data_IF_473002771227
#
_entry.id   IF_473002771227
#
_cell.length_a   1.000
_cell.length_b   1.000
_cell.length_c   1.000
_cell.angle_alpha   90.00
_cell.angle_beta   90.00
_cell.angle_gamma   90.00
#
_symmetry.space_group_name_H-M   'P 1'
#
loop_
_entity.id
_entity.type
_entity.pdbx_description
1 polymer ?
#
# COMPACT_ATOMS: atom_id res chain seq x y z
N UNK A 1 -17.17 -1.15 -21.13
CA UNK A 1 -18.17 0.05 -20.92
C UNK A 1 -18.10 0.53 -19.35
N UNK A 2 -18.38 1.71 -20.13
CA UNK A 2 -18.20 2.89 -18.96
C UNK A 2 -18.76 2.22 -17.14
N UNK A 3 -20.21 1.61 -17.49
CA UNK A 3 -20.23 0.81 -16.36
C UNK A 3 -19.15 -0.03 -15.73
N UNK A 4 -18.23 -0.66 -16.23
CA UNK A 4 -17.29 -1.98 -16.13
C UNK A 4 -16.51 -1.18 -15.40
N UNK A 5 -16.01 0.14 -15.58
CA UNK A 5 -14.85 0.80 -15.42
C UNK A 5 -15.30 1.67 -13.70
N UNK A 6 -16.57 1.87 -14.06
CA UNK A 6 -17.17 2.51 -12.45
C UNK A 6 -17.05 1.49 -11.20
N UNK A 7 -17.70 0.24 -11.93
CA UNK A 7 -17.56 -0.66 -11.08
C UNK A 7 -16.02 -1.10 -10.47
N UNK A 8 -15.59 -1.52 -11.42
CA UNK A 8 -13.91 -1.70 -11.02
C UNK A 8 -12.89 -0.68 -10.20
N UNK A 9 -13.72 1.06 -10.26
CA UNK A 9 -12.53 1.55 -9.63
C UNK A 9 -13.51 1.76 -7.88
N UNK A 10 -14.78 1.39 -7.88
CA UNK A 10 -15.74 1.28 -6.53
C UNK A 10 -15.03 0.48 -5.88
N UNK A 11 -14.66 -0.69 -6.15
CA UNK A 11 -14.03 -1.96 -5.85
C UNK A 11 -12.66 -1.52 -5.41
N UNK A 12 -11.79 -0.97 -5.98
CA UNK A 12 -10.39 -0.70 -5.74
C UNK A 12 -10.49 0.35 -4.64
N UNK A 13 -11.38 1.36 -4.67
CA UNK A 13 -11.27 2.43 -3.37
C UNK A 13 -11.72 1.71 -2.20
N UNK A 14 -12.59 1.23 -1.84
CA UNK A 14 -13.65 0.68 -1.39
C UNK A 14 -12.66 -0.23 -0.79
N UNK A 15 -11.98 -1.67 -1.46
CA UNK A 15 -10.87 -2.07 -0.81
C UNK A 15 -9.32 -1.15 -0.35
N UNK A 16 -8.80 -0.29 -0.36
CA UNK A 16 -8.01 0.56 0.00
C UNK A 16 -8.35 0.99 1.35
N UNK A 17 -9.86 1.67 1.51
CA UNK A 17 -10.94 1.80 2.86
C UNK A 17 -10.59 1.27 3.58
N UNK A 18 -10.98 -0.02 3.08
CA UNK A 18 -11.06 -1.55 4.56
C UNK A 18 -9.42 -1.82 4.33
N UNK A 19 -8.40 -1.95 3.63
CA UNK A 19 -7.18 -1.72 4.07
C UNK A 19 -6.42 -0.71 4.77
N UNK A 20 -7.00 0.42 4.76
CA UNK A 20 -6.01 1.50 5.76
C UNK A 20 -6.52 1.22 7.02
N UNK A 21 -8.24 1.14 6.83
CA UNK A 21 -9.04 0.82 8.51
C UNK A 21 -8.32 0.13 8.80
N UNK A 22 -7.67 -1.82 8.39
CA UNK A 22 -7.37 -2.89 9.12
C UNK A 22 -5.60 -2.57 9.37
N UNK A 23 -5.26 -2.00 8.95
CA UNK A 23 -3.81 -1.57 8.84
C UNK A 23 -3.76 -0.65 10.31
N UNK A 24 -4.55 0.18 9.90
CA UNK A 24 -4.78 1.27 11.29
C UNK A 24 -5.04 0.69 12.53
N UNK A 25 -5.94 0.07 12.60
CA UNK A 25 -6.37 -0.80 13.46
C UNK A 25 -5.26 -1.44 14.30
N UNK A 26 -4.33 -2.66 13.31
CA UNK A 26 -3.64 -3.28 13.68
C UNK A 26 -2.10 -2.25 14.41
N UNK A 27 -2.06 -1.33 13.57
CA UNK A 27 -0.59 -0.55 13.55
C UNK A 27 -0.95 0.28 15.63
N UNK A 28 -2.07 1.08 14.99
CA UNK A 28 -2.66 1.29 16.44
C UNK A 28 -2.16 0.77 17.98
N UNK A 29 -3.17 -0.89 17.83
CA UNK A 29 -2.94 -1.62 19.10
C UNK A 29 -1.18 -2.13 19.02
N UNK A 30 -0.64 -2.38 18.17
CA UNK A 30 1.04 -2.27 18.38
C UNK A 30 1.45 -1.50 19.31
N UNK A 31 1.55 -0.35 18.75
CA UNK A 31 2.27 1.01 19.20
C UNK A 31 1.79 1.59 20.52
N UNK A 32 0.59 0.98 20.90
CA UNK A 32 -0.25 1.12 22.47
C UNK A 32 0.33 0.02 23.49
N UNK A 33 0.46 -1.13 22.44
CA UNK A 33 1.02 -2.28 23.56
C UNK A 33 2.53 -1.72 23.89
N UNK A 34 3.14 -1.22 23.34
CA UNK A 34 4.60 -0.89 23.63
C UNK A 34 4.51 0.69 24.49
N UNK A 35 3.57 1.48 24.27
CA UNK A 35 3.42 2.45 25.14
C UNK A 35 3.81 3.37 24.85
N UNK A 36 4.00 3.84 22.83
CA UNK A 36 4.74 4.89 22.24
C UNK A 36 3.84 5.70 22.14
N UNK A 37 4.39 7.12 21.93
CA UNK A 37 3.70 8.34 21.88
C UNK A 37 3.32 8.57 20.69
N UNK A 38 2.08 9.12 20.93
CA UNK A 38 1.05 9.81 19.36
C UNK A 38 0.93 8.37 18.77
N UNK A 39 0.87 7.02 19.65
CA UNK A 39 0.64 5.53 18.78
C UNK A 39 -0.73 5.97 17.77
N UNK A 40 -1.87 6.61 17.66
CA UNK A 40 -3.10 6.43 16.60
C UNK A 40 -2.39 7.88 15.35
N UNK A 41 -1.48 8.77 15.95
CA UNK A 41 -1.19 9.89 14.63
C UNK A 41 0.16 8.80 14.11
N UNK A 42 0.30 8.39 14.40
CA UNK A 42 1.77 7.07 13.84
C UNK A 42 1.29 6.34 12.87
N UNK A 43 0.18 6.00 13.66
CA UNK A 43 -0.52 4.57 13.68
C UNK A 43 -1.72 5.09 12.12
N UNK A 44 -2.11 6.08 11.71
CA UNK A 44 -3.02 6.44 10.66
C UNK A 44 -2.04 7.04 9.61
N UNK A 45 -0.54 7.54 10.00
CA UNK A 45 0.25 8.09 8.86
C UNK A 45 1.09 6.85 8.31
N UNK A 46 1.20 5.68 8.89
CA UNK A 46 1.81 4.66 8.11
C UNK A 46 0.83 3.75 7.65
N UNK A 47 -0.81 4.05 7.92
CA UNK A 47 -1.70 3.04 6.88
C UNK A 47 -1.91 4.30 5.76
N UNK A 48 -1.94 5.39 6.00
CA UNK A 48 -2.13 6.16 4.38
C UNK A 48 -0.98 6.25 3.74
N UNK A 49 0.39 5.59 4.54
CA UNK A 49 1.32 5.71 2.84
C UNK A 49 0.86 4.49 1.99
N UNK A 50 0.38 3.13 2.81
CA UNK A 50 -0.07 2.02 2.01
C UNK A 50 -0.95 2.27 0.68
N UNK A 51 -1.69 3.43 1.12
CA UNK A 51 -2.03 3.56 -0.67
C UNK A 51 -0.96 3.62 -1.40
N UNK A 52 -0.07 4.05 -1.34
CA UNK A 52 1.34 3.92 -2.24
C UNK A 52 1.65 2.41 -2.11
N UNK A 53 1.50 1.56 -3.46
CA UNK A 53 2.16 0.31 -3.34
C UNK A 53 3.58 -0.04 -3.79
N UNK A 54 3.95 -0.62 -2.61
CA UNK A 54 5.80 -1.38 -2.68
C UNK A 54 6.32 -0.54 -1.77
N UNK A 55 6.29 0.94 -2.29
CA UNK A 55 6.96 2.70 -1.89
C UNK A 55 6.15 2.55 0.16
N UNK A 56 4.90 2.91 -0.16
CA UNK A 56 4.13 3.18 1.03
C UNK A 56 4.97 1.78 2.27
N UNK A 57 5.16 0.76 2.06
CA UNK A 57 5.34 -0.32 3.14
C UNK A 57 6.80 0.13 3.69
N UNK A 58 7.73 0.55 2.55
CA UNK A 58 9.05 0.64 3.22
C UNK A 58 9.49 2.05 3.61
N UNK A 59 8.29 2.80 2.98
CA UNK A 59 8.54 4.63 3.96
C UNK A 59 7.85 4.25 5.43
N UNK A 60 6.99 3.45 5.28
CA UNK A 60 6.16 3.31 6.65
C UNK A 60 6.86 2.39 7.82
N UNK A 61 7.37 1.78 7.16
CA UNK A 61 8.39 0.75 8.15
C UNK A 61 9.81 1.75 8.93
N UNK A 62 10.70 2.88 8.12
CA UNK A 62 11.63 3.62 8.28
C UNK A 62 10.90 4.70 9.14
N UNK A 63 9.48 5.13 8.74
CA UNK A 63 9.08 6.04 9.96
C UNK A 63 8.41 5.78 11.20
N UNK A 64 7.75 4.53 11.03
CA UNK A 64 7.16 3.83 12.25
C UNK A 64 8.51 3.70 13.28
N UNK A 65 9.72 3.01 12.80
CA UNK A 65 10.78 3.01 13.73
C UNK A 65 11.37 3.78 14.01
N UNK A 66 11.53 4.96 13.23
CA UNK A 66 12.11 6.36 13.94
C UNK A 66 11.37 7.20 15.04
N UNK A 67 10.34 7.28 14.72
CA UNK A 67 9.26 7.68 15.83
C UNK A 67 9.10 7.11 16.69
N UNK A 68 8.89 5.82 16.64
CA UNK A 68 9.05 4.84 17.99
C UNK A 68 10.34 5.09 18.61
N UNK A 69 11.47 5.03 18.19
CA UNK A 69 12.55 5.51 19.07
C UNK A 69 12.81 6.76 19.51
N UNK A 70 11.68 7.93 18.90
CA UNK A 70 11.68 9.00 19.72
C UNK A 70 11.14 9.42 20.92
N UNK A 71 10.06 8.50 20.98
CA UNK A 71 9.09 8.02 22.38
C UNK A 71 9.97 7.61 23.38
N UNK A 72 10.75 7.23 22.91
CA UNK A 72 11.85 6.48 24.12
C UNK A 72 12.87 7.59 24.52
N UNK A 73 13.06 8.99 23.82
CA UNK A 73 14.17 10.08 24.29
C UNK A 73 14.53 9.98 25.69
N UNK A 74 15.53 9.80 26.10
CA UNK A 74 15.87 9.68 27.58
C UNK A 74 15.79 8.25 28.53
N UNK A 75 15.58 7.36 28.06
CA UNK A 75 15.91 6.03 27.80
C UNK A 75 16.68 5.30 27.86
N UNK A 76 17.43 4.43 28.07
CA UNK A 76 18.89 3.91 27.82
C UNK A 76 18.02 2.90 26.77
N UNK A 77 19.50 3.51 25.60
CA UNK A 77 19.61 3.13 24.31
C UNK A 77 19.62 1.18 24.01
N UNK A 78 20.31 0.93 24.55
CA UNK A 78 20.91 -0.47 24.04
C UNK A 78 19.34 -1.48 25.26
N UNK A 79 18.83 -0.84 26.45
CA UNK A 79 18.49 -2.32 26.97
C UNK A 79 16.87 -1.84 26.84
N UNK A 80 16.54 -0.43 26.31
CA UNK A 80 14.89 0.05 26.13
C UNK A 80 14.72 0.30 24.60
N UNK A 81 14.99 1.46 23.95
CA UNK A 81 15.41 2.02 23.12
C UNK A 81 14.98 0.78 22.05
N UNK A 82 16.28 -0.15 21.64
CA UNK A 82 16.43 -1.00 20.45
C UNK A 82 15.49 -2.33 20.71
N UNK A 83 15.57 -2.47 21.65
CA UNK A 83 14.31 -3.95 22.06
C UNK A 83 12.80 -3.69 21.49
N UNK A 84 12.65 -2.30 21.95
CA UNK A 84 11.13 -2.18 22.36
C UNK A 84 10.42 -1.81 20.61
N UNK A 85 12.28 -0.51 19.87
CA UNK A 85 12.07 -0.11 18.27
C UNK A 85 11.73 -1.86 17.66
N UNK A 86 12.34 -2.60 17.78
CA UNK A 86 12.72 -3.95 17.04
C UNK A 86 11.17 -4.67 17.62
N UNK A 87 10.23 -4.78 18.71
CA UNK A 87 8.89 -5.18 18.67
C UNK A 87 8.08 -4.77 17.45
N UNK A 88 8.40 -3.43 18.06
CA UNK A 88 7.52 -2.62 16.53
C UNK A 88 7.59 -2.81 15.15
N UNK A 89 8.78 -3.07 15.13
CA UNK A 89 9.15 -3.57 13.50
C UNK A 89 8.87 -5.14 13.54
N UNK A 90 9.22 -5.72 14.26
CA UNK A 90 8.19 -7.33 14.06
C UNK A 90 6.80 -7.33 13.66
N UNK A 91 6.08 -6.26 14.73
CA UNK A 91 4.46 -5.86 14.63
C UNK A 91 4.22 -5.46 13.35
N UNK A 92 5.15 -4.39 12.67
CA UNK A 92 4.45 -4.12 11.35
C UNK A 92 4.53 -5.04 10.56
N UNK A 93 5.73 -5.79 10.48
CA UNK A 93 6.08 -7.37 9.55
C UNK A 93 4.97 -8.06 9.71
N UNK A 94 4.40 -8.27 10.72
CA UNK A 94 3.39 -8.89 11.20
C UNK A 94 2.06 -8.43 9.87
N UNK A 95 1.71 -7.29 10.42
CA UNK A 95 1.09 -6.55 9.99
C UNK A 95 0.82 -6.21 8.49
N UNK A 96 1.58 -5.93 7.65
CA UNK A 96 2.29 -6.21 6.01
C UNK A 96 2.15 -7.60 5.69
N UNK A 97 2.53 -8.66 6.55
CA UNK A 97 1.59 -10.19 6.02
C UNK A 97 0.60 -10.20 5.73
N UNK A 98 -0.29 -9.64 6.40
CA UNK A 98 -1.57 -10.11 6.97
C UNK A 98 -1.86 -9.26 5.63
N UNK A 99 -1.91 -7.91 5.51
CA UNK A 99 -2.37 -6.94 4.73
C UNK A 99 -2.14 -7.98 3.04
N UNK A 100 -0.78 -8.07 3.09
CA UNK A 100 -0.49 -9.13 1.74
C UNK A 100 -1.24 -10.19 1.64
N UNK A 101 -1.81 -11.15 2.62
CA UNK A 101 -2.88 -12.38 2.68
C UNK A 101 -4.19 -12.31 2.25
N UNK A 102 -4.51 -11.14 2.92
CA UNK A 102 -5.99 -10.76 3.01
C UNK A 102 -6.47 -9.11 2.14
N UNK A 103 -5.50 -8.57 2.34
CA UNK A 103 -5.79 -7.21 2.00
C UNK A 103 -5.86 -7.17 0.16
N UNK A 104 -4.49 -7.08 -0.10
CA UNK A 104 -4.60 -6.85 -1.57
C UNK A 104 -4.87 -8.19 -2.63
N UNK A 105 -5.13 -8.89 -2.37
CA UNK A 105 -5.88 -10.46 -3.32
C UNK A 105 -7.79 -9.74 -3.43
N UNK A 106 -7.64 -9.09 -2.43
CA UNK A 106 -9.51 -8.44 -2.50
C UNK A 106 -8.95 -7.42 -3.57
N UNK A 107 -7.96 -6.69 -3.10
CA UNK A 107 -7.97 -5.18 -3.88
C UNK A 107 -7.13 -5.73 -5.34
N UNK A 108 -7.04 -6.51 -5.85
CA UNK A 108 -6.05 -6.88 -6.78
C UNK A 108 -6.72 -8.32 -7.69
N UNK A 109 -7.50 -8.52 -6.94
CA UNK A 109 -7.98 -9.96 -7.65
C UNK A 109 -8.88 -10.41 -8.62
N UNK A 110 -9.58 -9.18 -8.91
CA UNK A 110 -10.50 -8.64 -10.51
C UNK A 110 -10.20 -7.58 -10.72
N UNK A 111 -9.24 -7.01 -10.53
CA UNK A 111 -8.34 -5.33 -11.50
C UNK A 111 -7.20 -5.97 -12.77
N UNK A 112 -6.05 -6.27 -11.81
CA UNK A 112 -5.08 -6.69 -12.89
C UNK A 112 -3.92 -7.75 -12.27
N UNK A 113 -4.61 -8.89 -12.92
CA UNK A 113 -3.36 -9.75 -12.94
C UNK A 113 -2.10 -9.36 -13.68
N UNK A 114 -1.55 -8.45 -13.14
CA UNK A 114 0.05 -7.58 -14.06
C UNK A 114 1.01 -8.48 -12.99
N UNK A 115 2.11 -8.54 -13.61
CA UNK A 115 3.20 -8.63 -12.87
C UNK A 115 3.77 -7.85 -11.96
N UNK A 116 4.16 -8.10 -10.56
CA UNK A 116 4.68 -7.22 -9.93
C UNK A 116 5.65 -6.05 -10.09
N UNK A 117 6.66 -6.64 -10.72
CA UNK A 117 7.58 -5.55 -11.60
C UNK A 117 6.85 -4.31 -12.06
N UNK A 118 5.63 -4.42 -12.92
CA UNK A 118 4.84 -3.76 -13.55
C UNK A 118 4.10 -2.77 -13.20
N UNK A 119 3.60 -3.41 -12.21
CA UNK A 119 2.96 -2.55 -11.21
C UNK A 119 3.69 -1.40 -11.00
N UNK A 120 5.39 -1.89 -10.30
CA UNK A 120 6.32 -1.06 -9.60
C UNK A 120 6.55 -0.11 -10.43
N UNK A 121 6.88 -0.18 -11.98
CA UNK A 121 7.39 0.67 -12.92
C UNK A 121 6.42 1.82 -13.09
N UNK A 122 4.96 1.10 -13.39
CA UNK A 122 3.53 2.01 -13.47
C UNK A 122 3.49 3.17 -12.04
N UNK A 123 3.89 2.53 -10.82
CA UNK A 123 3.77 3.62 -9.57
C UNK A 123 4.65 4.48 -9.40
N UNK A 124 5.93 4.40 -10.27
CA UNK A 124 7.36 4.98 -10.03
C UNK A 124 7.09 6.17 -11.42
N UNK A 125 6.65 5.71 -12.25
CA UNK A 125 6.65 6.44 -13.37
C UNK A 125 5.28 7.39 -13.23
N UNK A 126 4.03 6.81 -12.52
CA UNK A 126 3.26 7.86 -12.35
C UNK A 126 3.59 9.22 -11.37
N UNK A 127 4.72 8.55 -10.04
CA UNK A 127 5.56 9.52 -9.16
C UNK A 127 6.00 10.44 -9.69
N UNK A 128 6.70 10.38 -10.69
CA UNK A 128 7.56 11.27 -11.62
C UNK A 128 6.67 12.19 -12.26
N UNK A 129 5.32 11.72 -13.12
CA UNK A 129 4.75 12.37 -13.57
C UNK A 129 3.95 13.42 -12.63
N UNK A 130 3.33 12.81 -11.69
CA UNK A 130 1.78 13.44 -10.94
C UNK A 130 2.42 13.34 -9.73
N UNK A 131 3.70 12.88 -9.07
CA UNK A 131 3.94 12.81 -7.75
C UNK A 131 2.85 12.25 -6.98
N UNK A 132 2.88 12.40 -5.97
CA UNK A 132 1.99 11.09 -4.62
C UNK A 132 0.19 11.25 -5.43
N UNK A 133 0.06 11.97 -5.87
CA UNK A 133 -1.31 11.51 -6.15
C UNK A 133 -1.64 10.66 -7.45
N UNK A 134 -0.27 11.01 -8.24
CA UNK A 134 0.15 9.81 -9.32
C UNK A 134 0.43 8.53 -8.65
N UNK A 135 1.35 8.27 -7.51
CA UNK A 135 1.61 6.99 -7.38
C UNK A 135 0.06 6.61 -6.57
N UNK A 136 -0.82 7.27 -6.04
CA UNK A 136 -2.03 6.64 -5.39
C UNK A 136 -2.82 6.09 -6.71
N UNK A 137 -2.95 6.72 -7.63
CA UNK A 137 -3.94 6.59 -8.76
C UNK A 137 -3.22 5.58 -9.57
N UNK A 138 -2.48 5.31 -9.44
CA UNK A 138 -1.23 4.67 -10.24
C UNK A 138 -2.24 3.12 -11.05
N UNK A 139 -2.70 2.70 -10.11
CA UNK A 139 -3.55 1.52 -10.14
C UNK A 139 -4.78 1.48 -11.13
N UNK A 140 -5.90 2.30 -10.79
CA UNK A 140 -6.65 2.69 -11.46
C UNK A 140 -6.84 3.07 -13.02
N UNK A 141 -5.64 3.90 -13.09
CA UNK A 141 -5.37 4.81 -14.37
C UNK A 141 -4.65 3.57 -14.90
N UNK A 142 -3.86 2.44 -14.57
CA UNK A 142 -3.11 1.87 -15.26
C UNK A 142 -4.62 0.90 -16.00
N UNK A 143 -5.41 0.07 -15.10
CA UNK A 143 -6.36 -0.35 -15.46
C UNK A 143 -7.37 -0.04 -16.32
N UNK A 144 -7.76 1.15 -16.12
CA UNK A 144 -8.62 1.87 -17.21
C UNK A 144 -7.97 1.91 -18.46
N UNK A 145 -6.48 2.81 -18.66
CA UNK A 145 -5.84 2.47 -20.13
C UNK A 145 -5.10 0.88 -20.73
N UNK A 146 -5.05 0.16 -19.65
CA UNK A 146 -5.74 -1.67 -20.37
C UNK A 146 -6.86 -1.88 -20.95
N UNK A 147 -7.66 -1.52 -20.31
CA UNK A 147 -9.38 -1.86 -20.60
C UNK A 147 -9.50 -0.84 -22.41
N UNK A 148 -8.92 0.05 -22.43
CA UNK A 148 -9.04 1.33 -23.69
C UNK A 148 -8.28 0.43 -24.58
N UNK A 149 -6.66 -0.19 -24.51
CA UNK A 149 -6.26 -0.70 -25.53
C UNK A 149 -6.87 -1.84 -25.59
N UNK A 150 -7.44 -2.97 -24.45
CA UNK A 150 -8.12 -3.96 -25.00
C UNK A 150 -9.22 -3.50 -26.17
N UNK A 151 -9.86 -2.75 -25.89
CA UNK A 151 -11.54 -2.27 -27.07
C UNK A 151 -10.83 -1.62 -27.99
N UNK A 152 -9.93 -1.10 -28.18
CA UNK A 152 -9.54 0.07 -29.50
C UNK A 152 -8.47 -0.64 -30.52
N UNK A 153 -7.62 -1.37 -29.16
CA UNK A 153 -6.28 -2.07 -30.42
C UNK A 153 -6.11 -3.41 -29.78
N UNK A 154 -7.39 -3.99 -30.00
CA UNK A 154 -7.69 -5.84 -29.99
C UNK A 154 -6.75 -6.63 -31.00
N UNK A 155 -6.45 -6.20 -32.24
CA UNK A 155 -6.08 -6.47 -33.45
C UNK A 155 -4.17 -6.57 -33.46
N UNK A 156 -3.79 -5.85 -32.48
CA UNK A 156 -1.89 -5.32 -32.15
C UNK A 156 -2.07 -6.40 -31.49
N UNK A 157 -0.56 -7.50 -31.40
CA UNK A 157 -0.10 -8.36 -30.80
C UNK A 157 0.51 -8.07 -29.80
N UNK A 158 1.44 -6.98 -29.46
CA UNK A 158 1.34 -6.34 -28.27
C UNK A 158 0.29 -6.40 -27.19
N UNK A 159 -0.90 -5.55 -27.54
CA UNK A 159 -1.85 -5.17 -26.50
C UNK A 159 -2.69 -6.52 -26.30
N UNK A 160 -2.66 -7.66 -27.13
CA UNK A 160 -2.77 -9.13 -26.82
C UNK A 160 -2.39 -9.47 -25.90
N UNK A 161 -0.23 -9.52 -25.81
CA UNK A 161 -0.11 -9.97 -24.88
C UNK A 161 0.03 -8.98 -23.56
N UNK A 162 -0.28 -7.54 -23.55
CA UNK A 162 -0.26 -6.61 -22.44
C UNK A 162 -1.86 -7.09 -21.41
N UNK A 163 -2.99 -7.70 -22.52
CA UNK A 163 -4.69 -7.22 -22.03
C UNK A 163 -4.86 -8.85 -21.54
N UNK A 164 -4.03 -9.95 -21.92
CA UNK A 164 -3.87 -11.46 -21.83
C UNK A 164 -4.79 -11.30 -20.58
N UNK A 165 -4.72 -10.29 -19.38
CA UNK A 165 -5.28 -11.35 -17.94
C UNK A 165 -6.14 -10.28 -17.46
N UNK A 166 -6.07 -9.49 -18.44
CA UNK A 166 -8.05 -8.72 -17.94
C UNK A 166 -9.57 -9.57 -18.77
#
# INVERSE_FOLDING_TARGET
>A
SIIGIKILLSRYFLGLLFQITILFTIYTIILLMFGVKDAVVIAFLCALLNLIPYIGPLIGIILMSFLTMTSYLGEDFSSVIIPKTAYVIIGYVIAQLIDNFLSQPYIFSNSIKSHPLEIFIVVLSSGILFGIVGMILAIPLYTVMKVFLKVFFSNNALVKKLTKNI
#
